data_IF_017740779032
#
_entry.id   IF_017740779032
#
_cell.length_a   1.000
_cell.length_b   1.000
_cell.length_c   1.000
_cell.angle_alpha   90.00
_cell.angle_beta   90.00
_cell.angle_gamma   90.00
#
_symmetry.space_group_name_H-M   'P 1'
#
loop_
_entity.id
_entity.type
_entity.pdbx_description
1 polymer ?
#
# COMPACT_ATOMS: atom_id res chain seq x y z
N UNK A 1 -30.98 -53.62 -43.16
CA UNK A 1 -30.85 -53.02 -41.53
C UNK A 1 -31.12 -54.21 -40.63
N UNK A 2 -29.53 -54.82 -40.09
CA UNK A 2 -29.44 -56.21 -39.70
C UNK A 2 -29.55 -55.77 -37.81
N UNK A 3 -30.21 -56.43 -37.48
CA UNK A 3 -30.40 -56.78 -36.02
C UNK A 3 -29.41 -57.28 -35.07
N UNK A 4 -29.83 -56.89 -33.59
CA UNK A 4 -29.45 -57.92 -32.71
C UNK A 4 -29.85 -57.12 -31.17
N UNK A 5 -30.53 -56.98 -30.51
CA UNK A 5 -31.09 -58.00 -29.26
C UNK A 5 -30.02 -57.80 -27.73
N UNK A 6 -30.76 -57.56 -26.83
CA UNK A 6 -30.66 -57.20 -25.35
C UNK A 6 -29.81 -58.02 -24.57
N UNK A 7 -29.29 -58.30 -23.52
CA UNK A 7 -29.82 -56.98 -22.09
C UNK A 7 -28.70 -57.13 -20.96
N UNK A 8 -29.43 -56.44 -19.55
CA UNK A 8 -28.31 -56.36 -18.88
C UNK A 8 -27.26 -57.52 -17.66
N UNK A 9 -26.25 -56.61 -16.66
CA UNK A 9 -26.17 -57.17 -16.21
C UNK A 9 -26.11 -58.61 -15.47
N UNK A 10 -24.50 -59.14 -15.33
CA UNK A 10 -24.36 -59.93 -13.80
C UNK A 10 -22.86 -59.61 -13.54
N UNK A 11 -22.81 -60.09 -11.90
CA UNK A 11 -21.69 -59.46 -11.16
C UNK A 11 -20.52 -61.15 -11.55
N UNK A 12 -19.23 -60.49 -11.31
CA UNK A 12 -18.43 -62.43 -10.32
C UNK A 12 -17.70 -61.13 -9.42
N UNK A 13 -18.03 -62.11 -8.11
CA UNK A 13 -16.24 -61.67 -7.42
C UNK A 13 -15.57 -62.73 -7.04
N UNK A 14 -14.53 -62.40 -6.64
CA UNK A 14 -12.77 -63.42 -6.00
C UNK A 14 -12.40 -62.29 -6.08
N UNK A 15 -11.20 -62.14 -5.23
CA UNK A 15 -11.13 -62.87 -3.96
C UNK A 15 -9.56 -62.36 -3.85
N UNK A 16 -8.96 -61.86 -2.81
CA UNK A 16 -7.90 -61.02 -2.21
C UNK A 16 -6.40 -62.19 -2.42
N UNK A 17 -5.08 -61.41 -2.75
CA UNK A 17 -4.11 -61.97 -2.14
C UNK A 17 -3.54 -60.48 -1.10
N UNK A 18 -2.67 -60.63 -0.19
CA UNK A 18 -1.59 -60.10 0.54
C UNK A 18 -0.15 -59.65 0.28
N UNK A 19 -0.16 -58.33 0.20
CA UNK A 19 0.80 -57.79 0.31
C UNK A 19 1.31 -56.52 0.49
N UNK A 20 1.69 -56.49 2.20
CA UNK A 20 1.81 -55.24 2.78
C UNK A 20 3.36 -54.79 2.28
N UNK A 21 3.17 -53.37 1.77
CA UNK A 21 4.49 -52.09 2.20
C UNK A 21 4.01 -51.36 2.95
N UNK A 22 4.62 -51.00 4.03
CA UNK A 22 4.18 -49.91 4.60
C UNK A 22 4.96 -48.86 4.71
N UNK A 23 4.96 -48.04 3.10
CA UNK A 23 5.10 -46.57 2.70
C UNK A 23 4.79 -45.97 3.93
N UNK A 24 5.37 -45.58 5.04
CA UNK A 24 5.45 -44.34 6.01
C UNK A 24 5.69 -43.31 5.79
N UNK A 25 4.32 -42.78 5.43
CA UNK A 25 4.20 -41.01 5.27
C UNK A 25 5.30 -40.53 6.65
N UNK A 26 6.15 -39.52 5.60
CA UNK A 26 7.23 -38.74 6.12
C UNK A 26 6.68 -37.85 7.86
N UNK A 27 7.27 -38.24 9.06
CA UNK A 27 6.86 -37.51 10.34
C UNK A 27 7.60 -35.97 9.76
N UNK A 28 5.93 -34.99 10.00
CA UNK A 28 6.87 -33.43 10.30
C UNK A 28 7.14 -33.70 11.37
N UNK A 29 8.62 -33.96 11.01
CA UNK A 29 9.43 -33.54 12.10
C UNK A 29 11.11 -33.28 11.31
N UNK A 30 11.24 -32.23 10.72
CA UNK A 30 12.74 -31.97 10.39
C UNK A 30 12.53 -30.72 9.48
N UNK A 31 11.87 -29.71 9.88
CA UNK A 31 12.14 -28.72 9.23
C UNK A 31 13.11 -27.74 9.97
N UNK A 32 14.24 -27.61 9.37
CA UNK A 32 15.41 -26.59 10.33
C UNK A 32 14.43 -25.01 9.93
N UNK A 33 14.29 -24.61 12.12
CA UNK A 33 13.95 -23.66 12.11
C UNK A 33 14.87 -22.85 11.57
N UNK A 34 14.47 -21.48 10.80
CA UNK A 34 15.48 -20.58 10.41
C UNK A 34 15.90 -20.50 11.75
N UNK A 35 17.31 -19.63 12.21
CA UNK A 35 17.85 -19.26 13.40
C UNK A 35 16.99 -17.92 13.42
N UNK A 36 16.13 -18.07 14.71
CA UNK A 36 15.72 -16.77 15.17
C UNK A 36 16.87 -15.83 15.59
N UNK A 37 16.98 -14.51 14.31
CA UNK A 37 17.83 -13.70 14.72
C UNK A 37 17.35 -13.12 15.79
N UNK A 38 18.45 -12.64 17.02
CA UNK A 38 17.86 -12.30 18.22
C UNK A 38 17.14 -10.72 18.32
N UNK A 39 16.01 -10.59 18.47
CA UNK A 39 15.50 -9.43 18.45
C UNK A 39 16.18 -8.43 18.62
N UNK A 40 16.60 -7.48 17.45
CA UNK A 40 17.25 -6.04 17.89
C UNK A 40 15.79 -5.36 18.61
N UNK A 41 15.93 -4.69 20.00
CA UNK A 41 15.79 -3.92 20.83
C UNK A 41 14.45 -3.85 19.95
N UNK A 42 13.55 -4.40 20.52
CA UNK A 42 11.90 -4.43 20.25
C UNK A 42 10.84 -3.11 20.43
N UNK A 43 10.86 -2.46 19.04
CA UNK A 43 9.76 -1.36 19.11
C UNK A 43 8.76 -1.47 20.10
N UNK A 44 8.39 -2.49 20.72
CA UNK A 44 7.50 -2.69 21.71
C UNK A 44 7.64 -1.80 22.84
N UNK A 45 9.36 -1.99 23.40
CA UNK A 45 9.79 -0.75 24.77
C UNK A 45 10.21 0.24 24.27
N UNK A 46 9.74 0.98 22.90
CA UNK A 46 9.60 2.32 22.43
C UNK A 46 7.96 2.87 22.81
N UNK A 47 7.20 1.88 22.55
CA UNK A 47 5.89 2.06 22.55
C UNK A 47 5.42 3.01 24.30
N UNK A 48 6.14 2.61 25.33
CA UNK A 48 5.80 3.07 26.95
C UNK A 48 6.16 4.63 27.00
N UNK A 49 7.38 4.91 25.93
CA UNK A 49 8.08 6.26 25.56
C UNK A 49 6.93 6.93 24.59
N UNK A 50 6.32 6.26 23.78
CA UNK A 50 4.71 7.12 22.87
C UNK A 50 3.95 7.37 23.63
N UNK A 51 3.41 6.32 24.40
CA UNK A 51 1.93 6.64 25.78
C UNK A 51 2.87 7.82 26.48
N UNK A 52 3.43 7.64 27.18
CA UNK A 52 4.00 8.90 28.07
C UNK A 52 4.42 9.65 27.62
N UNK A 53 5.09 9.85 26.36
CA UNK A 53 5.14 11.24 25.38
C UNK A 53 3.94 11.86 25.45
N UNK A 54 2.57 11.25 25.29
CA UNK A 54 1.57 11.72 24.64
C UNK A 54 1.35 12.99 26.17
N UNK A 55 1.76 12.91 27.50
CA UNK A 55 1.73 13.54 27.78
C UNK A 55 2.69 15.01 28.10
N UNK A 56 3.19 14.87 27.57
CA UNK A 56 4.36 15.93 27.23
C UNK A 56 4.32 16.76 25.78
N UNK A 57 3.59 17.70 25.30
CA UNK A 57 2.60 18.27 24.32
C UNK A 57 4.01 19.10 24.19
N UNK A 58 4.69 18.95 23.08
CA UNK A 58 5.14 20.19 22.25
C UNK A 58 4.90 21.31 21.68
N UNK A 59 5.44 22.35 21.02
CA UNK A 59 5.30 22.89 20.00
C UNK A 59 6.12 23.25 19.20
N UNK A 60 6.16 23.48 17.71
CA UNK A 60 6.52 23.45 16.59
C UNK A 60 6.39 24.73 15.96
N UNK A 61 7.22 25.81 15.37
CA UNK A 61 7.24 26.63 14.43
C UNK A 61 6.89 25.73 12.51
N UNK A 62 5.63 26.61 11.97
CA UNK A 62 5.21 25.65 10.63
C UNK A 62 7.00 25.67 9.78
N UNK A 63 6.90 25.14 9.06
CA UNK A 63 8.27 24.75 8.24
C UNK A 63 8.08 23.70 7.31
N UNK A 64 9.27 23.05 6.91
CA UNK A 64 9.80 22.24 6.53
C UNK A 64 10.19 21.30 7.04
N UNK A 65 10.12 19.67 7.26
CA UNK A 65 10.32 18.78 8.23
C UNK A 65 10.38 17.48 7.45
N UNK A 66 11.63 16.81 7.56
CA UNK A 66 11.70 15.45 7.49
C UNK A 66 10.83 14.49 8.72
N UNK A 67 10.35 14.03 7.71
CA UNK A 67 8.69 12.94 8.39
C UNK A 67 8.93 11.71 7.71
N UNK A 68 8.91 10.74 9.28
CA UNK A 68 8.31 9.58 8.84
C UNK A 68 7.17 8.98 9.26
N UNK A 69 6.52 8.52 7.99
CA UNK A 69 5.19 8.61 8.14
C UNK A 69 4.96 7.14 8.05
N UNK A 70 3.49 6.83 8.56
CA UNK A 70 3.23 5.63 9.09
C UNK A 70 2.40 4.63 7.63
N UNK A 71 2.43 3.28 7.32
CA UNK A 71 1.37 2.83 7.13
C UNK A 71 -0.09 3.72 6.74
N UNK A 72 -0.61 3.95 7.78
CA UNK A 72 -1.86 4.57 7.98
C UNK A 72 -1.85 6.09 6.90
N UNK A 73 -0.96 6.77 7.66
CA UNK A 73 -0.88 7.66 6.54
C UNK A 73 -0.62 7.69 4.78
N UNK A 74 0.22 6.84 4.97
CA UNK A 74 0.73 6.82 3.19
C UNK A 74 -0.25 6.29 2.64
N UNK A 75 -1.18 5.01 3.37
CA UNK A 75 -2.60 4.69 2.87
C UNK A 75 -3.80 5.30 2.49
N UNK A 76 -3.56 5.99 3.92
CA UNK A 76 -4.90 7.62 3.33
C UNK A 76 -4.39 8.50 2.39
N UNK A 77 -3.09 9.20 1.99
CA UNK A 77 -2.61 10.01 0.78
C UNK A 77 -2.72 8.89 -0.29
N UNK A 78 -2.20 7.95 -0.13
CA UNK A 78 -2.32 7.38 -1.65
C UNK A 78 -3.37 6.02 -2.04
N UNK A 79 -4.12 6.10 -1.18
CA UNK A 79 -5.41 5.73 -1.63
C UNK A 79 -6.70 7.42 -2.25
N UNK A 80 -6.43 8.48 -1.64
CA UNK A 80 -7.32 9.39 -2.53
C UNK A 80 -6.15 9.91 -3.53
N UNK A 81 -5.06 10.00 -4.04
CA UNK A 81 -4.33 9.74 -4.62
C UNK A 81 -4.63 9.27 -5.82
N UNK A 82 -4.79 7.97 -5.45
CA UNK A 82 -5.15 7.14 -7.09
C UNK A 82 -6.70 7.02 -7.61
N UNK A 83 -7.63 8.43 -7.45
CA UNK A 83 -8.03 8.54 -8.51
C UNK A 83 -7.80 9.43 -9.29
N UNK A 84 -6.57 10.22 -8.56
CA UNK A 84 -5.80 11.33 -9.92
C UNK A 84 -4.96 9.89 -11.12
N UNK A 85 -5.53 9.00 -10.52
CA UNK A 85 -4.29 7.74 -11.64
C UNK A 85 -5.42 7.40 -12.39
N UNK A 86 -6.60 7.72 -12.28
CA UNK A 86 -7.54 7.40 -13.50
C UNK A 86 -7.26 8.09 -14.72
N UNK A 87 -7.13 7.54 -15.79
CA UNK A 87 -7.42 8.43 -17.28
C UNK A 87 -8.36 9.18 -17.03
N UNK A 88 -8.93 8.79 -17.15
CA UNK A 88 -10.82 9.95 -16.84
C UNK A 88 -9.78 10.87 -16.25
N UNK A 89 -9.72 11.39 -15.58
CA UNK A 89 -9.00 11.97 -14.61
C UNK A 89 -7.94 12.88 -15.02
N UNK A 90 -7.31 12.23 -15.67
CA UNK A 90 -5.98 13.15 -16.45
C UNK A 90 -6.25 13.56 -17.72
N UNK A 91 -7.56 13.20 -18.53
CA UNK A 91 -8.29 13.39 -19.75
C UNK A 91 -9.04 14.68 -19.43
N UNK A 92 -9.63 14.83 -17.96
CA UNK A 92 -10.77 16.03 -17.79
C UNK A 92 -9.72 16.66 -16.97
N UNK A 93 -8.50 17.07 -16.84
CA UNK A 93 -8.12 17.88 -16.66
C UNK A 93 -8.09 17.94 -15.08
N UNK A 94 -8.37 17.01 -14.07
CA UNK A 94 -8.19 16.79 -12.69
C UNK A 94 -6.93 16.04 -11.96
N UNK A 95 -6.14 15.64 -13.27
CA UNK A 95 -4.84 14.84 -12.15
C UNK A 95 -4.05 15.34 -12.50
N UNK A 96 -3.23 15.56 -11.22
CA UNK A 96 -1.99 15.79 -10.85
C UNK A 96 -0.76 14.76 -11.71
N UNK A 97 -0.92 13.96 -12.29
CA UNK A 97 -0.37 12.76 -12.83
C UNK A 97 -0.81 13.33 -14.40
N UNK A 98 -0.81 14.31 -14.86
CA UNK A 98 -0.72 14.39 -16.30
C UNK A 98 0.40 14.51 -16.87
N UNK A 99 0.55 13.97 -18.02
CA UNK A 99 1.96 14.04 -18.64
C UNK A 99 2.81 13.54 -18.07
N UNK A 100 3.20 12.75 -17.30
CA UNK A 100 3.87 12.56 -16.49
C UNK A 100 4.41 11.10 -16.82
N UNK A 101 3.38 10.03 -17.63
CA UNK A 101 3.70 8.56 -18.06
C UNK A 101 5.34 8.70 -18.86
N UNK A 102 5.94 7.80 -18.30
CA UNK A 102 7.06 7.38 -18.39
C UNK A 102 8.15 8.49 -17.90
N UNK A 103 7.98 9.07 -16.81
CA UNK A 103 8.78 9.87 -16.38
C UNK A 103 8.60 9.87 -15.03
N UNK A 104 9.94 10.16 -14.25
CA UNK A 104 10.66 10.07 -12.77
C UNK A 104 9.56 10.83 -11.89
N UNK A 105 8.85 10.37 -10.66
CA UNK A 105 7.94 11.29 -10.17
C UNK A 105 8.19 10.51 -8.38
N UNK A 106 9.55 9.67 -8.35
CA UNK A 106 9.85 9.42 -7.02
C UNK A 106 11.05 8.67 -7.03
N UNK A 107 11.79 8.32 -6.35
CA UNK A 107 13.36 7.28 -6.00
C UNK A 107 12.98 5.95 -6.72
N UNK A 108 14.06 5.43 -6.75
CA UNK A 108 14.33 4.35 -7.62
C UNK A 108 13.79 2.89 -6.74
N UNK A 109 13.79 3.18 -5.31
CA UNK A 109 13.13 2.14 -4.38
C UNK A 109 11.40 2.41 -4.82
N UNK A 110 11.07 3.07 -5.30
CA UNK A 110 9.93 3.76 -4.94
C UNK A 110 8.92 3.09 -6.17
N UNK A 111 8.29 1.87 -5.93
CA UNK A 111 7.05 1.02 -6.91
C UNK A 111 6.22 0.49 -6.21
N UNK A 112 4.89 1.02 -6.39
CA UNK A 112 3.38 1.12 -6.41
C UNK A 112 2.39 0.37 -7.23
N UNK A 113 1.86 -0.61 -6.76
CA UNK A 113 1.37 -1.23 -7.40
C UNK A 113 -0.76 -1.18 -7.40
N UNK A 114 -1.34 -1.33 -8.05
CA UNK A 114 -2.86 -2.34 -8.14
C UNK A 114 -2.87 -3.39 -7.93
N UNK A 115 -3.27 -3.91 -7.11
CA UNK A 115 -2.84 -6.01 -7.05
C UNK A 115 -4.33 -6.91 -6.32
N UNK A 116 -4.86 -6.27 -7.20
CA UNK A 116 -6.41 -6.94 -6.67
C UNK A 116 -5.86 -8.55 -6.82
N UNK A 117 -5.14 -9.30 -7.43
CA UNK A 117 -4.94 -10.78 -7.42
C UNK A 117 -4.39 -11.45 -5.55
N UNK A 118 -4.03 -10.09 -5.02
CA UNK A 118 -3.84 -10.42 -3.61
C UNK A 118 -5.18 -10.79 -2.67
N UNK A 119 -5.49 -11.72 -2.82
CA UNK A 119 -6.80 -12.65 -2.13
C UNK A 119 -7.14 -12.34 -0.92
N UNK A 120 -5.22 -12.53 -0.12
CA UNK A 120 -5.70 -12.27 1.53
C UNK A 120 -6.02 -10.84 2.01
N UNK A 121 -6.39 -9.45 0.91
CA UNK A 121 -6.59 -7.85 1.31
C UNK A 121 -8.33 -8.03 0.60
N UNK A 122 -9.16 -7.20 1.25
CA UNK A 122 -10.37 -7.27 0.92
C UNK A 122 -10.65 -6.21 -0.06
N UNK A 123 -9.68 -5.75 -1.26
CA UNK A 123 -9.88 -5.38 -2.46
C UNK A 123 -9.79 -6.54 -3.66
N UNK A 124 -9.54 -7.72 -3.54
CA UNK A 124 -9.31 -8.43 -4.53
C UNK A 124 -10.53 -9.11 -5.09
N UNK A 125 -10.28 -9.12 -6.21
CA UNK A 125 -11.50 -9.37 -7.10
C UNK A 125 -10.46 -9.99 -8.64
N UNK A 126 -11.46 -10.63 -9.00
CA UNK A 126 -11.83 -11.46 -10.45
C UNK A 126 -11.65 -10.82 -11.77
N UNK A 127 -12.88 -9.92 -11.72
CA UNK A 127 -12.96 -9.11 -12.54
C UNK A 127 -13.32 -7.40 -12.07
N UNK A 128 -13.27 -6.31 -13.36
CA UNK A 128 -13.46 -5.16 -13.45
C UNK A 128 -15.29 -5.22 -12.90
N UNK A 129 -15.55 -3.84 -12.66
CA UNK A 129 -17.36 -3.36 -13.00
C UNK A 129 -17.74 -3.76 -14.95
N UNK A 130 -17.15 -3.45 -15.77
CA UNK A 130 -17.04 -4.33 -16.98
C UNK A 130 -17.01 -5.86 -17.31
N UNK A 131 -16.76 -6.76 -16.23
CA UNK A 131 -16.20 -8.18 -16.55
C UNK A 131 -15.01 -7.99 -17.04
N UNK A 132 -14.22 -7.02 -16.98
CA UNK A 132 -12.67 -7.22 -17.40
C UNK A 132 -12.14 -7.95 -16.51
N UNK A 133 -11.46 -9.48 -16.44
CA UNK A 133 -10.30 -10.26 -16.43
C UNK A 133 -9.20 -9.26 -15.12
N UNK A 134 -8.97 -9.05 -13.66
CA UNK A 134 -7.95 -7.96 -13.17
C UNK A 134 -6.70 -9.00 -13.32
N UNK A 135 -5.49 -8.22 -12.99
CA UNK A 135 -4.29 -8.67 -12.73
C UNK A 135 -3.53 -7.35 -11.90
N UNK A 136 -2.14 -7.50 -11.46
CA UNK A 136 -1.23 -6.62 -10.58
C UNK A 136 -0.74 -5.83 -11.44
N UNK A 137 -0.61 -4.58 -11.68
CA UNK A 137 -0.88 -3.37 -12.92
C UNK A 137 0.52 -2.74 -11.57
N UNK A 138 1.34 -2.40 -12.32
CA UNK A 138 2.71 -1.90 -12.07
C UNK A 138 1.91 -0.56 -12.49
N UNK A 139 1.84 0.50 -11.34
CA UNK A 139 1.15 2.06 -11.55
C UNK A 139 3.00 2.91 -11.83
N UNK A 140 3.57 2.60 -10.56
CA UNK A 140 4.62 3.26 -10.47
C UNK A 140 5.86 2.22 -10.41
N UNK A 141 6.58 1.70 -11.22
CA UNK A 141 7.70 1.44 -11.47
C UNK A 141 9.20 1.73 -11.04
N UNK A 142 10.32 1.51 -10.24
CA UNK A 142 11.27 2.28 -10.12
C UNK A 142 11.28 3.76 -10.07
N UNK A 143 10.71 4.47 -9.92
CA UNK A 143 9.84 5.53 -9.39
C UNK A 143 9.32 6.19 -10.75
N UNK A 144 9.52 5.33 -11.21
CA UNK A 144 8.81 6.15 -12.84
C UNK A 144 7.25 5.92 -13.07
N UNK A 145 6.37 6.67 -13.41
CA UNK A 145 4.74 6.45 -13.83
C UNK A 145 4.88 5.36 -14.89
N UNK A 146 4.23 4.46 -15.25
CA UNK A 146 4.29 3.37 -15.94
C UNK A 146 2.68 3.43 -16.94
N UNK A 147 2.11 3.35 -15.90
CA UNK A 147 0.68 3.42 -16.53
C UNK A 147 -0.66 3.96 -15.53
N UNK A 148 -1.67 4.70 -16.54
CA UNK A 148 -3.31 5.16 -15.76
C UNK A 148 -3.47 3.81 -15.38
N UNK A 149 -4.87 3.79 -14.97
CA UNK A 149 -5.93 3.20 -14.65
C UNK A 149 -6.82 3.68 -15.62
N UNK A 150 -7.37 2.39 -16.66
CA UNK A 150 -8.05 2.44 -17.49
C UNK A 150 -9.55 0.85 -17.65
N UNK A 151 -10.17 1.79 -17.99
CA UNK A 151 -11.84 1.09 -18.55
C UNK A 151 -11.40 0.80 -19.43
N UNK A 152 -12.23 -0.33 -20.59
CA UNK A 152 -12.25 -0.24 -21.69
C UNK A 152 -12.78 0.77 -23.02
N UNK A 153 -13.52 1.99 -22.10
CA UNK A 153 -13.81 3.01 -22.95
C UNK A 153 -13.00 4.31 -23.31
N UNK A 154 -12.09 4.17 -22.02
CA UNK A 154 -10.80 5.15 -21.68
C UNK A 154 -9.64 4.53 -22.41
N UNK A 155 -9.53 3.40 -22.62
CA UNK A 155 -7.92 2.99 -22.99
C UNK A 155 -8.53 2.37 -24.36
N UNK A 156 -9.86 2.70 -24.95
CA UNK A 156 -10.21 3.11 -26.48
C UNK A 156 -9.75 4.26 -26.89
N UNK A 157 -9.92 5.27 -25.68
CA UNK A 157 -9.79 7.12 -26.01
C UNK A 157 -8.06 7.24 -25.77
N UNK A 158 -7.35 6.12 -25.15
CA UNK A 158 -6.29 6.73 -25.22
C UNK A 158 -5.35 5.94 -26.06
N UNK A 159 -5.44 5.34 -26.79
CA UNK A 159 -5.05 3.92 -27.53
C UNK A 159 -4.29 2.53 -27.32
N UNK A 160 -4.74 2.32 -25.99
CA UNK A 160 -4.41 1.58 -25.07
C UNK A 160 -5.67 0.29 -25.10
N UNK A 161 -4.29 -0.69 -23.84
CA UNK A 161 -5.59 -1.52 -23.76
C UNK A 161 -6.30 -1.48 -22.12
N UNK A 162 -7.37 -2.18 -21.57
CA UNK A 162 -8.06 -2.31 -20.29
C UNK A 162 -6.54 -2.60 -19.32
N UNK A 163 -6.95 -2.10 -18.29
CA UNK A 163 -6.02 -2.35 -17.14
C UNK A 163 -6.62 -3.33 -15.92
N UNK A 164 -8.18 -3.29 -16.32
CA UNK A 164 -8.82 -4.24 -15.44
C UNK A 164 -9.29 -3.10 -14.15
N UNK A 165 -9.46 -1.56 -14.64
CA UNK A 165 -9.50 -0.79 -13.97
C UNK A 165 -10.61 -0.50 -14.49
N UNK A 166 -11.92 -1.10 -14.71
CA UNK A 166 -13.34 0.07 -14.75
C UNK A 166 -14.35 -0.16 -13.61
N UNK A 167 -14.31 0.97 -13.31
CA UNK A 167 -15.14 1.64 -11.89
C UNK A 167 -16.67 2.00 -12.59
N UNK A 168 -17.73 2.14 -11.66
CA UNK A 168 -18.66 2.41 -12.10
C UNK A 168 -18.75 4.07 -12.99
N UNK A 169 -18.27 4.53 -12.81
CA UNK A 169 -17.63 6.11 -12.93
C UNK A 169 -16.74 6.40 -13.84
N UNK A 170 -15.70 6.00 -13.31
CA UNK A 170 -14.11 5.92 -13.77
C UNK A 170 -13.27 4.93 -13.25
N UNK A 171 -12.54 4.86 -13.71
CA UNK A 171 -11.39 4.15 -13.48
C UNK A 171 -10.54 3.93 -12.16
N UNK A 172 -10.67 3.17 -11.15
CA UNK A 172 -10.37 3.29 -9.83
C UNK A 172 -9.38 2.00 -9.32
N UNK A 173 -8.33 2.63 -8.42
CA UNK A 173 -7.99 0.63 -7.64
C UNK A 173 -8.55 0.34 -7.26
N UNK A 174 -8.18 -0.99 -7.14
CA UNK A 174 -8.52 -1.87 -6.46
C UNK A 174 -8.05 -2.41 -4.81
N UNK A 175 -6.73 -2.29 -4.76
CA UNK A 175 -5.78 -2.97 -3.97
C UNK A 175 -4.81 -2.17 -3.69
N UNK A 176 -4.26 -0.90 -3.68
CA UNK A 176 -2.35 -0.39 -3.69
C UNK A 176 -2.18 -0.99 -2.48
N UNK A 177 -0.54 -1.42 -3.01
CA UNK A 177 0.71 -1.90 -2.90
C UNK A 177 1.64 -1.21 -3.16
N UNK A 178 2.15 -0.79 -2.26
CA UNK A 178 3.89 -0.05 -2.40
C UNK A 178 4.67 -1.67 -1.47
N UNK A 179 5.76 -1.50 -2.28
CA UNK A 179 7.25 -2.18 -2.72
C UNK A 179 7.81 -2.16 -0.92
N UNK A 180 8.30 -3.36 -0.41
CA UNK A 180 8.89 -2.84 0.57
C UNK A 180 9.97 -2.52 0.51
N UNK A 181 10.74 -1.66 1.23
CA UNK A 181 12.32 -1.53 1.24
C UNK A 181 13.48 -2.47 1.85
N UNK A 182 14.44 -1.92 2.11
CA UNK A 182 15.32 -2.51 3.08
C UNK A 182 15.69 -2.26 4.34
N UNK A 183 15.48 -0.93 4.68
CA UNK A 183 15.52 -0.64 6.03
C UNK A 183 14.73 -1.15 6.84
N UNK A 184 14.86 -1.75 8.18
CA UNK A 184 13.35 -1.86 9.14
C UNK A 184 13.05 -0.64 9.70
N UNK A 185 12.09 -0.56 10.06
CA UNK A 185 11.65 0.79 10.88
C UNK A 185 12.23 0.80 11.53
N UNK A 186 12.57 -0.18 13.05
CA UNK A 186 13.74 1.01 13.98
C UNK A 186 14.82 1.86 13.85
N UNK A 187 15.56 0.82 12.49
CA UNK A 187 16.63 2.12 12.21
C UNK A 187 16.05 2.79 11.32
N UNK A 188 14.89 3.05 10.65
CA UNK A 188 14.85 4.44 9.94
C UNK A 188 14.20 5.76 11.27
N UNK A 189 13.59 5.06 12.46
CA UNK A 189 13.26 5.82 13.75
C UNK A 189 15.02 6.36 13.94
N UNK A 190 16.14 5.92 13.99
CA UNK A 190 17.39 6.80 14.18
C UNK A 190 17.84 7.18 13.16
N UNK A 191 17.76 6.83 12.01
CA UNK A 191 17.97 7.70 10.68
C UNK A 191 17.35 9.18 10.15
N UNK A 192 15.83 9.11 11.05
CA UNK A 192 14.90 10.11 11.20
C UNK A 192 16.26 11.46 12.10
N UNK A 193 16.63 11.15 12.99
CA UNK A 193 17.45 11.87 13.92
C UNK A 193 16.65 13.09 14.45
N UNK A 194 16.51 13.90 13.87
CA UNK A 194 15.38 15.12 13.65
C UNK A 194 14.34 15.41 13.18
N UNK A 195 13.05 15.07 13.55
CA UNK A 195 12.05 15.27 12.45
C UNK A 195 10.57 14.77 13.49
N UNK A 196 9.54 14.70 12.20
CA UNK A 196 8.47 13.99 12.38
C UNK A 196 8.04 12.64 12.70
N UNK A 197 7.56 12.02 13.70
CA UNK A 197 6.95 10.43 13.17
C UNK A 197 5.94 10.71 13.43
N UNK A 198 4.92 10.50 12.26
CA UNK A 198 3.15 10.51 12.44
C UNK A 198 2.76 9.70 12.18
N UNK A 199 2.22 9.21 13.24
CA UNK A 199 1.30 7.84 13.15
C UNK A 199 -0.12 7.74 12.27
N UNK A 200 -0.98 8.76 12.27
CA UNK A 200 -2.65 8.62 11.51
C UNK A 200 -2.69 10.01 10.80
N UNK A 201 -3.75 9.81 10.05
CA UNK A 201 -3.44 11.02 9.65
C UNK A 201 -5.16 11.26 8.70
N UNK A 202 -6.11 12.42 9.33
CA UNK A 202 -7.79 12.66 9.04
C UNK A 202 -8.02 13.54 8.61
N UNK A 203 -8.92 13.25 7.71
CA UNK A 203 -9.18 14.78 7.11
C UNK A 203 -8.77 15.30 5.79
N UNK A 204 -8.60 14.33 4.79
CA UNK A 204 -7.55 14.68 3.94
C UNK A 204 -8.57 15.35 2.16
N UNK A 205 -7.86 16.76 2.10
CA UNK A 205 -8.74 16.77 1.22
C UNK A 205 -8.10 17.66 0.05
N UNK A 206 -8.40 17.74 -0.94
CA UNK A 206 -7.71 18.39 -2.29
C UNK A 206 -8.23 19.64 -2.43
N UNK A 207 -7.25 20.72 -2.16
CA UNK A 207 -7.82 22.29 -2.95
C UNK A 207 -7.59 22.19 -4.04
N UNK A 208 -6.41 21.59 -4.44
CA UNK A 208 -6.23 21.86 -6.30
C UNK A 208 -5.50 20.07 -6.77
N UNK A 209 -6.86 19.77 -7.53
CA UNK A 209 -6.73 18.13 -8.24
C UNK A 209 -5.54 18.86 -9.25
N UNK A 210 -5.30 19.62 -9.85
CA UNK A 210 -4.83 19.59 -11.65
C UNK A 210 -2.97 19.33 -10.81
N UNK A 211 -2.90 20.15 -9.50
CA UNK A 211 -1.57 20.52 -9.18
C UNK A 211 -1.36 19.57 -7.57
N UNK A 212 -2.28 18.36 -7.02
CA UNK A 212 -2.32 17.22 -6.31
C UNK A 212 -1.86 17.97 -4.73
N UNK A 213 -2.20 19.74 -4.41
CA UNK A 213 -2.38 20.30 -3.62
C UNK A 213 -3.24 19.32 -2.46
N UNK A 214 -3.01 19.17 -1.29
CA UNK A 214 -4.02 18.69 -0.58
C UNK A 214 -3.40 19.43 1.21
N UNK A 215 -4.54 19.15 1.81
CA UNK A 215 -4.17 18.95 3.29
C UNK A 215 -4.92 18.15 4.41
N UNK A 216 -4.40 17.41 4.97
CA UNK A 216 -4.21 16.28 6.38
C UNK A 216 -4.39 17.07 7.82
N UNK A 217 -5.20 16.75 8.57
CA UNK A 217 -4.88 16.69 9.85
C UNK A 217 -4.21 15.28 10.18
N UNK A 218 -2.72 15.18 10.64
CA UNK A 218 -2.49 14.10 11.68
C UNK A 218 -3.04 14.44 12.96
N UNK A 219 -3.70 13.54 13.78
CA UNK A 219 -4.14 13.35 14.45
C UNK A 219 -4.27 11.80 15.19
N UNK A 220 -3.59 11.59 16.49
CA UNK A 220 -3.21 10.92 17.32
C UNK A 220 -1.87 10.03 17.00
N UNK A 221 -0.20 10.17 17.91
CA UNK A 221 0.54 9.37 17.52
C UNK A 221 1.17 10.51 16.77
N UNK A 222 1.39 11.65 17.28
CA UNK A 222 2.32 12.89 16.27
C UNK A 222 3.23 12.97 16.98
N UNK A 223 4.58 13.14 16.73
CA UNK A 223 5.73 12.52 17.67
C UNK A 223 6.94 13.58 17.46
N UNK A 224 7.82 14.71 18.09
CA UNK A 224 8.48 14.98 18.11
C UNK A 224 9.47 14.37 18.27
N UNK A 225 11.10 14.08 17.11
CA UNK A 225 11.95 12.80 16.92
C UNK A 225 12.94 13.90 17.67
N UNK A 226 13.77 14.04 18.23
CA UNK A 226 15.34 14.29 18.10
C UNK A 226 16.64 13.54 18.37
N UNK A 227 17.45 13.40 17.91
CA UNK A 227 18.43 12.36 17.94
C UNK A 227 18.25 11.21 18.53
N UNK A 228 16.93 10.84 17.18
CA UNK A 228 16.28 9.46 17.22
C UNK A 228 15.58 9.21 18.38
N UNK A 229 15.24 9.87 19.07
CA UNK A 229 14.24 9.60 19.84
C UNK A 229 13.26 10.39 20.24
N UNK A 230 12.39 9.98 20.82
CA UNK A 230 10.66 10.54 20.93
C UNK A 230 10.99 11.23 21.68
N UNK A 231 10.66 12.56 21.77
CA UNK A 231 10.84 13.80 22.92
C UNK A 231 9.60 14.24 23.38
N UNK A 232 8.54 13.93 22.73
CA UNK A 232 7.39 14.35 22.96
C UNK A 232 6.46 14.29 21.97
N UNK A 233 5.13 14.68 22.83
CA UNK A 233 3.56 14.44 21.33
C UNK A 233 3.40 15.52 20.94
N UNK A 234 2.78 15.80 19.60
CA UNK A 234 2.84 17.40 18.97
C UNK A 234 0.97 17.09 18.95
N UNK A 235 0.05 18.26 18.59
CA UNK A 235 -0.94 18.79 18.35
C UNK A 235 -1.06 20.13 17.74
N UNK A 236 -2.42 20.19 16.97
CA UNK A 236 -2.08 21.36 16.12
C UNK A 236 -1.71 21.36 15.12
N UNK A 237 -1.34 20.73 14.59
CA UNK A 237 -0.34 20.77 13.60
C UNK A 237 -0.89 19.77 11.96
N UNK A 238 -0.88 20.34 10.64
CA UNK A 238 -1.29 19.74 9.34
C UNK A 238 -0.68 19.55 8.53
N UNK A 239 -0.22 18.58 7.43
CA UNK A 239 0.44 18.81 6.89
C UNK A 239 -0.40 19.41 5.66
N UNK A 240 0.52 20.33 4.81
CA UNK A 240 -0.12 20.71 3.58
C UNK A 240 0.49 20.79 2.50
N UNK A 241 0.05 20.10 1.85
CA UNK A 241 1.51 19.31 1.10
C UNK A 241 1.01 18.81 -0.38
N UNK A 242 1.69 19.08 -1.29
CA UNK A 242 1.98 18.45 -2.94
C UNK A 242 1.64 16.69 -2.87
N UNK A 243 0.88 15.89 -3.60
CA UNK A 243 0.98 14.26 -3.58
C UNK A 243 2.70 13.94 -4.78
N UNK A 244 2.95 15.16 -5.26
CA UNK A 244 4.05 15.05 -6.01
C UNK A 244 5.18 15.47 -5.61
N UNK A 245 5.49 16.66 -5.02
CA UNK A 245 6.28 16.63 -3.44
C UNK A 245 6.55 15.57 -3.01
N UNK A 246 5.75 14.70 -1.97
CA UNK A 246 5.78 13.88 -0.90
C UNK A 246 6.42 12.31 -1.88
N UNK A 247 5.96 12.35 -3.21
CA UNK A 247 6.67 11.16 -3.95
C UNK A 247 8.09 11.38 -4.27
N UNK A 248 8.60 12.86 -5.10
CA UNK A 248 9.62 13.14 -5.18
C UNK A 248 10.37 13.25 -4.01
N UNK A 249 9.96 13.55 -2.55
CA UNK A 249 10.98 13.25 -1.50
C UNK A 249 11.34 12.33 -0.40
N UNK A 250 10.39 11.40 -1.35
CA UNK A 250 10.74 9.66 -0.54
C UNK A 250 12.12 9.71 -0.48
N UNK A 251 12.89 9.41 0.72
CA UNK A 251 14.09 8.89 0.50
C UNK A 251 14.32 7.89 1.54
N UNK A 252 13.59 6.81 2.36
CA UNK A 252 14.00 6.02 2.31
C UNK A 252 12.25 4.75 2.11
N UNK A 253 12.31 3.76 2.65
CA UNK A 253 10.99 2.83 2.57
C UNK A 253 11.33 1.97 3.45
N UNK A 254 10.28 1.37 4.56
CA UNK A 254 10.50 0.65 5.70
C UNK A 254 10.28 -1.26 4.58
N UNK A 255 10.96 -2.01 5.41
CA UNK A 255 11.39 -3.62 4.76
C UNK A 255 9.64 -4.04 5.37
N UNK A 256 9.38 -3.55 6.54
CA UNK A 256 7.75 -4.19 7.14
C UNK A 256 7.05 -3.08 6.25
N UNK A 257 5.82 -4.01 5.99
CA UNK A 257 4.40 -3.83 5.35
C UNK A 257 3.20 -4.09 5.98
N UNK A 258 2.52 -2.98 6.69
CA UNK A 258 1.00 -3.42 7.08
C UNK A 258 -0.08 -3.07 6.29
N UNK A 259 -1.18 -4.28 6.26
CA UNK A 259 -2.02 -4.00 5.91
C UNK A 259 -3.23 -2.62 5.75
N UNK A 260 -3.63 -1.78 6.06
CA UNK A 260 -4.35 -0.42 6.17
C UNK A 260 -5.39 -0.76 5.43
N UNK A 261 -6.82 -0.05 6.67
CA UNK A 261 -7.92 0.04 5.84
C UNK A 261 -7.95 1.65 6.71
N UNK A 262 -7.60 2.93 6.83
CA UNK A 262 -7.64 3.54 7.77
C UNK A 262 -9.10 4.47 7.24
N UNK A 263 -9.30 5.34 8.06
CA UNK A 263 -10.58 6.31 8.04
C UNK A 263 -10.40 7.22 6.90
N UNK A 264 -11.86 7.35 6.22
CA UNK A 264 -11.62 7.58 4.32
C UNK A 264 -10.65 7.26 3.72
N UNK A 265 -10.24 6.05 3.96
CA UNK A 265 -9.11 5.45 2.36
C UNK A 265 -10.40 4.85 1.89
N UNK A 266 -10.23 5.19 0.85
CA UNK A 266 -11.48 4.27 -0.87
C UNK A 266 -11.13 3.08 -0.95
N UNK A 267 -10.11 2.73 -0.80
CA UNK A 267 -9.60 0.94 -0.46
C UNK A 267 -8.07 1.08 0.29
N UNK A 268 -8.47 -0.81 0.89
CA UNK A 268 -7.96 -1.30 1.76
C UNK A 268 -6.33 -0.80 0.65
N UNK A 269 -5.19 -0.91 1.48
CA UNK A 269 -3.87 -1.21 0.82
C UNK A 269 -2.96 -1.88 1.62
N UNK A 270 -1.74 -2.24 0.90
CA UNK A 270 -0.54 -2.56 1.61
C UNK A 270 0.53 -1.71 1.76
N UNK A 271 0.49 -0.84 3.12
CA UNK A 271 1.83 -0.01 3.11
C UNK A 271 3.02 -0.22 4.04
N UNK A 272 4.44 0.16 3.48
CA UNK A 272 5.49 0.27 4.09
C UNK A 272 5.34 1.66 5.22
N UNK A 273 6.46 1.81 6.50
CA UNK A 273 6.81 3.05 6.76
C UNK A 273 7.14 4.14 5.35
N UNK A 274 7.39 5.36 5.39
CA UNK A 274 7.89 5.80 4.44
C UNK A 274 9.01 6.87 5.25
N UNK A 275 9.73 7.66 5.10
CA UNK A 275 10.89 8.34 5.15
C UNK A 275 10.22 9.42 4.27
N UNK A 276 9.89 10.47 3.90
CA UNK A 276 9.75 11.97 3.39
C UNK A 276 10.26 12.91 4.06
N UNK A 277 11.29 13.75 2.78
CA UNK A 277 12.17 15.06 3.40
C UNK A 277 11.21 16.53 2.78
N UNK A 278 11.15 17.26 3.44
CA UNK A 278 10.74 18.57 3.18
C UNK A 278 9.10 18.77 3.52
N UNK A 279 8.51 17.65 3.92
CA UNK A 279 7.00 17.99 3.51
C UNK A 279 6.61 19.42 4.72
N UNK A 280 5.71 19.87 4.36
CA UNK A 280 5.17 21.07 4.66
C UNK A 280 4.02 21.17 5.72
N UNK A 281 4.75 21.40 7.18
CA UNK A 281 3.74 21.28 8.12
C UNK A 281 3.23 22.74 8.38
N UNK A 282 1.74 23.11 8.32
CA UNK A 282 1.34 24.40 9.18
C UNK A 282 0.46 24.32 10.57
N UNK A 283 0.15 25.05 11.07
CA UNK A 283 -0.71 24.86 12.37
C UNK A 283 -2.23 24.58 11.83
N UNK A 284 -2.83 24.10 12.61
CA UNK A 284 -4.39 23.75 12.55
C UNK A 284 -4.86 25.26 13.21
N UNK A 285 -5.71 25.39 12.14
CA UNK A 285 -6.56 26.71 12.71
C UNK A 285 -7.67 26.69 13.87
#
# INVERSE_FOLDING_TARGET
MNASSAPEASRVSSGLSKGRSQDRRPSISDSAHPQQEKPSRRWDQKLPATASATSRMSEINPGKFRVLLSPYVMGNILSYSSGFLSYYAVETGLSCFAGMLGKEISTGEFSLYDDPEDYSGVGSRMCDDEGTPTSRLEIIGQGKLKSYLHSTSTATRAGTGTTGNAGIISPRAWQMSLNAGKTRFENMLDDLEDGLLINNAWYTRFQDYRNGIFSTVPRDGVFLVKGGEVQGALSGIRISDSVMDILKNVTAISRERKRVKWWEEISASTMPYVMVDGINISKAF
#
